data_IF_540485599637
#
_entry.id   IF_540485599637
#
_cell.length_a   1.000
_cell.length_b   1.000
_cell.length_c   1.000
_cell.angle_alpha   90.00
_cell.angle_beta   90.00
_cell.angle_gamma   90.00
#
_symmetry.space_group_name_H-M   'P 1'
#
loop_
_entity.id
_entity.type
_entity.pdbx_description
1 polymer ?
#
# COMPACT_ATOMS: atom_id res chain seq x y z
N UNK A 1 -9.85 -31.75 -27.03
CA UNK A 1 -8.76 -31.84 -26.28
C UNK A 1 -8.47 -30.49 -26.08
N UNK A 2 -8.73 -29.84 -24.49
CA UNK A 2 -8.01 -28.74 -24.37
C UNK A 2 -7.33 -28.63 -24.45
N UNK A 3 -6.35 -27.51 -25.25
CA UNK A 3 -4.81 -27.59 -25.14
C UNK A 3 -4.66 -26.68 -23.76
N UNK A 4 -3.99 -26.92 -22.91
CA UNK A 4 -3.42 -26.98 -21.83
C UNK A 4 -2.67 -25.72 -22.29
N UNK A 5 -2.84 -24.36 -21.91
CA UNK A 5 -2.39 -23.30 -22.45
C UNK A 5 -1.02 -23.02 -21.78
N UNK A 6 -0.09 -23.28 -22.47
CA UNK A 6 1.56 -23.97 -22.08
C UNK A 6 2.06 -22.41 -21.65
N UNK A 7 3.11 -22.37 -21.01
CA UNK A 7 4.24 -21.01 -20.37
C UNK A 7 3.95 -20.04 -21.85
N UNK A 8 3.97 -18.89 -21.30
CA UNK A 8 4.03 -17.83 -22.49
C UNK A 8 5.10 -17.63 -23.58
N UNK A 9 5.39 -17.59 -24.51
CA UNK A 9 6.55 -18.12 -25.29
C UNK A 9 7.38 -16.46 -24.73
N UNK A 10 9.01 -16.79 -24.94
CA UNK A 10 9.83 -15.73 -24.29
C UNK A 10 9.66 -14.26 -25.26
N UNK A 11 9.17 -14.87 -26.91
CA UNK A 11 8.82 -13.20 -27.58
C UNK A 11 7.15 -13.04 -27.62
N UNK A 12 6.41 -13.36 -26.52
CA UNK A 12 5.28 -12.84 -26.39
C UNK A 12 5.45 -12.06 -24.98
N UNK A 13 6.09 -12.05 -24.24
CA UNK A 13 6.34 -11.37 -23.03
C UNK A 13 6.56 -9.71 -23.32
N UNK A 14 5.91 -9.10 -22.61
CA UNK A 14 6.21 -7.64 -22.17
C UNK A 14 7.29 -7.66 -21.72
N UNK A 15 8.62 -7.16 -21.66
CA UNK A 15 9.57 -7.19 -20.66
C UNK A 15 9.61 -6.05 -19.93
N UNK A 16 8.93 -4.89 -20.22
CA UNK A 16 8.98 -4.02 -19.97
C UNK A 16 8.00 -3.92 -17.93
N UNK A 17 6.81 -4.74 -18.76
CA UNK A 17 6.26 -5.60 -17.26
C UNK A 17 7.15 -5.82 -16.35
N UNK A 18 7.85 -6.88 -16.85
CA UNK A 18 8.62 -7.70 -16.09
C UNK A 18 9.65 -7.66 -15.16
N UNK A 19 10.68 -6.34 -16.04
CA UNK A 19 11.59 -5.52 -15.48
C UNK A 19 11.13 -4.51 -13.99
N UNK A 20 9.63 -4.03 -14.65
CA UNK A 20 8.74 -3.14 -13.43
C UNK A 20 7.90 -4.12 -12.60
N UNK A 21 7.67 -5.39 -12.32
CA UNK A 21 7.50 -6.19 -11.44
C UNK A 21 8.70 -6.19 -10.86
N UNK A 22 10.26 -6.95 -11.33
CA UNK A 22 11.37 -6.98 -10.27
C UNK A 22 11.61 -5.37 -9.68
N UNK A 23 11.32 -4.36 -10.29
CA UNK A 23 11.66 -3.37 -9.59
C UNK A 23 10.75 -2.84 -8.33
N UNK A 24 9.42 -3.31 -8.23
CA UNK A 24 8.20 -3.17 -7.27
C UNK A 24 8.45 -4.31 -6.64
N UNK A 25 8.96 -5.18 -6.70
CA UNK A 25 9.36 -6.38 -5.52
C UNK A 25 10.50 -5.91 -4.66
N UNK A 26 11.60 -5.64 -5.32
CA UNK A 26 12.65 -4.73 -4.89
C UNK A 26 12.28 -4.06 -3.74
N UNK A 27 12.08 -2.55 -4.36
CA UNK A 27 10.95 -1.75 -3.24
C UNK A 27 10.45 -2.36 -2.42
N UNK A 28 9.27 -3.10 -2.70
CA UNK A 28 8.70 -4.01 -1.39
C UNK A 28 9.51 -4.15 -0.21
N UNK A 29 10.93 -4.90 -0.90
CA UNK A 29 11.57 -5.92 0.04
C UNK A 29 12.17 -4.85 1.01
N UNK A 30 12.73 -3.57 0.53
CA UNK A 30 13.20 -2.47 1.18
C UNK A 30 12.17 -1.88 2.56
N UNK A 31 10.94 -2.06 2.27
CA UNK A 31 10.21 -1.67 3.37
C UNK A 31 9.88 -2.74 4.22
N UNK A 32 9.66 -4.13 3.94
CA UNK A 32 9.31 -5.25 4.80
C UNK A 32 10.48 -5.35 5.63
N UNK A 33 11.84 -5.49 5.23
CA UNK A 33 13.40 -5.54 6.40
C UNK A 33 12.82 -4.72 7.24
N UNK A 34 12.28 -3.36 6.95
CA UNK A 34 12.28 -2.68 8.76
C UNK A 34 11.00 -3.26 9.48
N UNK A 35 10.09 -3.87 8.77
CA UNK A 35 9.17 -4.25 9.26
C UNK A 35 9.30 -6.11 9.96
N UNK A 36 10.44 -6.73 9.47
CA UNK A 36 10.84 -7.88 9.91
C UNK A 36 12.05 -7.17 11.28
N UNK A 37 12.37 -6.73 10.88
CA UNK A 37 13.62 -5.80 12.06
C UNK A 37 13.25 -5.11 13.15
N UNK A 38 12.12 -4.59 13.25
CA UNK A 38 11.47 -3.63 14.39
C UNK A 38 10.53 -4.27 14.43
N UNK A 39 10.17 -3.99 16.06
CA UNK A 39 8.80 -4.34 16.35
C UNK A 39 7.82 -3.47 16.03
N UNK A 40 6.23 -3.59 15.94
CA UNK A 40 4.89 -2.84 15.35
C UNK A 40 4.91 -1.94 15.74
N UNK A 41 5.51 -1.66 17.12
CA UNK A 41 5.41 -0.39 17.48
C UNK A 41 6.10 1.06 16.42
N UNK A 42 7.70 0.45 16.63
CA UNK A 42 8.39 1.24 15.66
C UNK A 42 7.96 1.56 14.07
N UNK A 43 6.79 0.86 13.45
CA UNK A 43 6.36 1.53 12.34
C UNK A 43 5.27 2.32 12.09
N UNK A 44 5.06 2.91 13.90
CA UNK A 44 4.18 4.16 13.69
C UNK A 44 4.91 5.18 14.25
N UNK A 45 5.90 4.66 15.00
CA UNK A 45 6.74 5.72 15.88
C UNK A 45 7.91 5.73 15.04
N UNK A 46 8.48 5.95 14.55
CA UNK A 46 9.98 5.90 13.74
C UNK A 46 10.97 6.69 14.84
N UNK A 47 11.36 7.27 16.71
CA UNK A 47 11.35 7.27 17.42
C UNK A 47 11.66 6.61 18.16
N UNK A 48 11.04 5.15 18.05
CA UNK A 48 10.84 3.73 19.18
C UNK A 48 12.58 3.07 18.76
N UNK A 49 13.01 2.72 19.68
CA UNK A 49 12.92 2.69 21.41
C UNK A 49 12.64 4.01 22.31
N UNK A 50 13.39 4.90 21.66
CA UNK A 50 13.75 6.44 22.22
C UNK A 50 15.79 6.30 21.94
N UNK A 51 15.75 7.88 21.83
CA UNK A 51 17.62 7.76 21.52
C UNK A 51 17.65 8.83 20.09
N UNK A 52 18.43 8.84 20.33
CA UNK A 52 19.14 9.77 19.20
C UNK A 52 19.52 9.14 17.86
N UNK A 53 18.33 9.21 16.87
CA UNK A 53 18.57 8.16 15.84
C UNK A 53 19.96 8.78 14.93
N UNK A 54 21.02 7.51 13.94
CA UNK A 54 22.21 8.27 13.39
C UNK A 54 21.47 8.36 12.39
N UNK A 55 22.53 9.18 11.78
CA UNK A 55 22.43 9.78 10.30
C UNK A 55 21.50 8.85 9.20
N UNK A 56 22.68 7.59 9.42
CA UNK A 56 22.53 6.40 8.12
C UNK A 56 20.80 5.87 8.57
N UNK A 57 20.24 5.84 9.80
CA UNK A 57 19.07 5.49 9.74
C UNK A 57 18.19 6.24 9.61
N UNK A 58 18.47 7.58 10.18
CA UNK A 58 17.91 8.85 9.43
C UNK A 58 17.40 8.94 8.29
N UNK A 59 18.44 8.56 7.11
CA UNK A 59 18.35 8.52 5.27
C UNK A 59 17.55 7.51 5.26
N UNK A 60 17.72 6.35 5.78
CA UNK A 60 17.12 5.13 5.20
C UNK A 60 15.71 4.90 5.47
N UNK A 61 15.37 5.39 6.79
CA UNK A 61 14.08 5.73 6.78
C UNK A 61 13.38 6.84 6.20
N UNK A 62 13.44 8.16 5.49
CA UNK A 62 13.64 9.00 4.62
C UNK A 62 13.19 8.69 3.19
N UNK A 63 14.67 7.91 2.81
CA UNK A 63 14.60 7.43 1.65
C UNK A 63 13.79 5.87 1.17
N UNK A 64 13.44 5.46 2.83
CA UNK A 64 12.67 4.46 2.91
C UNK A 64 11.25 4.97 2.36
N UNK A 65 10.23 5.90 3.90
CA UNK A 65 9.36 6.97 3.71
C UNK A 65 9.19 7.20 2.38
N UNK A 66 9.98 8.29 1.84
CA UNK A 66 9.40 8.89 0.36
C UNK A 66 9.45 8.52 -1.14
N UNK A 67 10.29 7.21 -1.20
CA UNK A 67 10.62 6.65 -2.27
C UNK A 67 9.74 5.22 -2.68
N UNK A 68 9.80 4.50 -1.42
CA UNK A 68 9.63 3.27 -1.86
C UNK A 68 8.05 2.54 -0.72
N UNK A 69 8.10 3.01 0.33
CA UNK A 69 6.76 2.86 1.32
C UNK A 69 5.45 3.42 0.65
N UNK A 70 4.61 2.38 0.99
CA UNK A 70 3.06 3.37 0.06
C UNK A 70 3.14 3.22 -1.55
N UNK A 71 4.77 2.88 -2.28
CA UNK A 71 5.10 3.93 -3.97
C UNK A 71 4.92 2.08 -4.34
N UNK A 72 5.44 1.20 -3.92
CA UNK A 72 5.99 -0.14 -4.05
C UNK A 72 5.31 -0.81 -4.46
N UNK A 73 4.10 -0.98 -3.11
CA UNK A 73 3.08 -1.47 -3.29
C UNK A 73 1.88 -1.34 -4.17
N UNK A 74 1.95 0.02 -4.29
CA UNK A 74 1.06 0.43 -5.43
C UNK A 74 1.46 0.38 -6.83
N UNK A 75 2.35 0.37 -6.94
CA UNK A 75 2.94 0.08 -8.11
C UNK A 75 2.73 -1.23 -8.36
N UNK A 76 3.53 -2.47 -7.74
CA UNK A 76 2.79 -3.57 -7.71
C UNK A 76 1.41 -4.16 -7.69
N UNK A 77 0.38 -3.41 -7.38
CA UNK A 77 -0.94 -3.19 -7.70
C UNK A 77 -1.11 -3.00 -8.76
N UNK A 78 -0.84 -1.88 -9.25
CA UNK A 78 -1.38 -1.46 -10.79
C UNK A 78 -0.91 -2.51 -11.94
N UNK A 79 0.54 -3.25 -12.04
CA UNK A 79 1.05 -4.25 -12.15
C UNK A 79 0.07 -5.61 -12.35
N UNK A 80 -0.24 -6.21 -11.17
CA UNK A 80 -1.43 -6.75 -10.73
C UNK A 80 -2.39 -6.89 -11.76
N UNK A 81 -2.90 -5.99 -11.43
CA UNK A 81 -4.24 -5.22 -12.25
C UNK A 81 -4.05 -5.82 -13.90
N UNK A 82 -3.11 -4.97 -14.18
CA UNK A 82 -2.68 -5.22 -15.70
C UNK A 82 -2.53 -6.65 -16.07
N UNK A 83 -1.78 -7.52 -15.33
CA UNK A 83 -1.82 -8.98 -15.27
C UNK A 83 -3.13 -9.53 -15.03
N UNK A 84 -4.28 -8.96 -14.44
CA UNK A 84 -5.54 -9.66 -14.62
C UNK A 84 -6.02 -9.40 -15.92
N UNK A 85 -5.83 -8.15 -16.90
CA UNK A 85 -6.21 -8.10 -17.96
C UNK A 85 -5.67 -8.72 -19.04
N UNK A 86 -4.54 -9.32 -18.92
CA UNK A 86 -3.85 -10.06 -19.75
C UNK A 86 -3.88 -11.27 -19.71
N UNK A 87 -3.70 -12.03 -18.24
CA UNK A 87 -4.03 -13.53 -18.10
C UNK A 87 -5.80 -13.54 -18.52
N UNK A 88 -6.75 -13.19 -17.53
CA UNK A 88 -8.10 -13.21 -17.99
C UNK A 88 -8.61 -13.21 -18.85
N UNK A 89 -7.87 -12.29 -20.33
CA UNK A 89 -8.34 -12.45 -21.87
C UNK A 89 -7.79 -13.72 -22.57
N UNK A 90 -6.53 -14.01 -21.71
CA UNK A 90 -6.32 -15.89 -22.78
C UNK A 90 -6.93 -16.54 -22.08
N UNK A 91 -7.21 -16.62 -20.86
CA UNK A 91 -8.27 -17.80 -20.56
C UNK A 91 -8.55 -17.81 -18.86
N UNK A 92 -9.68 -17.32 -19.07
CA UNK A 92 -10.73 -17.48 -17.61
C UNK A 92 -10.17 -18.59 -16.51
N UNK A 93 -10.26 -19.70 -17.02
CA UNK A 93 -9.97 -20.71 -16.44
C UNK A 93 -8.45 -20.30 -15.79
N UNK A 94 -7.67 -20.36 -16.66
CA UNK A 94 -6.07 -19.98 -16.18
C UNK A 94 -6.12 -19.39 -14.94
N UNK A 95 -6.92 -17.91 -14.76
CA UNK A 95 -6.53 -16.57 -13.95
C UNK A 95 -7.25 -17.02 -12.64
N UNK A 96 -8.30 -18.05 -12.98
CA UNK A 96 -9.08 -18.53 -11.86
C UNK A 96 -8.49 -19.32 -11.11
N UNK A 97 -8.02 -19.84 -11.35
CA UNK A 97 -6.69 -21.55 -10.93
C UNK A 97 -5.74 -20.63 -10.37
N UNK A 98 -5.29 -19.69 -10.93
CA UNK A 98 -3.87 -18.77 -10.65
C UNK A 98 -4.68 -17.92 -9.32
N UNK A 99 -5.33 -17.21 -8.95
CA UNK A 99 -5.97 -16.58 -7.74
C UNK A 99 -6.45 -18.00 -6.71
N UNK A 100 -7.11 -18.95 -7.12
CA UNK A 100 -7.03 -19.66 -6.12
C UNK A 100 -6.04 -19.90 -5.31
N UNK A 101 -4.61 -20.42 -5.89
CA UNK A 101 -3.58 -20.74 -5.56
C UNK A 101 -3.28 -20.04 -5.00
N UNK A 102 -3.07 -18.63 -5.35
CA UNK A 102 -2.25 -17.20 -4.56
C UNK A 102 -3.02 -17.18 -3.61
N UNK A 103 -4.59 -17.49 -3.47
CA UNK A 103 -5.63 -17.51 -2.42
C UNK A 103 -4.69 -18.61 -0.88
N UNK A 104 -4.72 -19.42 -1.33
CA UNK A 104 -4.05 -21.01 -0.58
C UNK A 104 -2.72 -20.66 0.31
N UNK A 105 -1.74 -19.89 -1.33
CA UNK A 105 -0.35 -19.53 -0.73
C UNK A 105 -0.59 -18.30 0.55
N UNK A 106 -1.78 -17.59 -0.07
CA UNK A 106 -1.76 -16.27 0.81
C UNK A 106 -2.41 -16.77 2.41
N UNK A 107 -3.07 -17.53 2.50
CA UNK A 107 -3.57 -18.39 3.57
C UNK A 107 -2.23 -18.50 4.48
N UNK A 108 -1.49 -19.96 4.21
CA UNK A 108 -0.57 -20.28 4.40
C UNK A 108 0.93 -18.80 4.87
N UNK A 109 0.94 -18.38 3.97
CA UNK A 109 1.51 -17.14 4.70
C UNK A 109 1.69 -16.43 5.34
N UNK A 110 0.32 -16.14 5.67
CA UNK A 110 -0.71 -15.18 6.40
C UNK A 110 -0.20 -15.99 8.16
N UNK A 111 -0.68 -16.84 7.42
CA UNK A 111 -0.65 -18.10 9.01
C UNK A 111 0.55 -18.58 9.77
N UNK A 112 1.18 -18.60 8.80
CA UNK A 112 2.50 -19.09 9.33
C UNK A 112 3.59 -18.54 8.71
N UNK A 113 3.77 -17.37 8.37
CA UNK A 113 5.21 -16.71 8.14
C UNK A 113 4.84 -15.12 8.45
N UNK A 114 3.65 -14.81 8.02
CA UNK A 114 4.07 -12.94 8.55
C UNK A 114 2.74 -12.33 8.39
N UNK A 115 2.48 -11.46 9.43
CA UNK A 115 0.84 -11.24 9.72
C UNK A 115 0.53 -9.61 8.96
N UNK A 116 1.79 -9.40 8.05
CA UNK A 116 1.54 -8.65 7.07
C UNK A 116 1.44 -8.93 5.10
N UNK A 117 0.74 -10.40 5.52
CA UNK A 117 0.27 -10.80 3.91
C UNK A 117 -0.78 -10.07 3.05
N UNK A 118 -0.22 -10.16 1.69
CA UNK A 118 -1.30 -8.93 1.02
C UNK A 118 -1.91 -10.03 -0.40
N UNK A 119 -1.21 -11.67 -0.34
CA UNK A 119 -1.28 -12.25 -1.08
C UNK A 119 -3.01 -12.25 -1.59
N UNK A 120 -3.56 -12.77 0.23
CA UNK A 120 -5.12 -13.35 0.11
C UNK A 120 -5.43 -12.17 -0.62
N UNK A 121 -5.42 -10.83 -0.17
CA UNK A 121 -6.12 -9.62 -0.56
C UNK A 121 -6.42 -9.32 -2.37
N UNK A 122 -4.98 -9.87 -2.64
CA UNK A 122 -4.75 -9.96 -4.32
C UNK A 122 -5.28 -10.88 -4.56
N UNK A 123 -5.66 -12.47 -4.15
CA UNK A 123 -6.18 -13.51 -4.45
C UNK A 123 -7.81 -12.36 -4.63
N UNK A 124 -8.38 -11.92 -3.58
CA UNK A 124 -10.03 -11.50 -3.86
C UNK A 124 -10.42 -10.71 -4.78
N UNK A 125 -9.02 -9.46 -5.10
CA UNK A 125 -9.00 -8.29 -6.37
C UNK A 125 -9.39 -8.83 -7.25
N UNK A 126 -8.03 -10.09 -7.21
CA UNK A 126 -8.08 -10.87 -8.42
C UNK A 126 -9.17 -11.37 -9.14
N UNK A 127 -10.13 -12.04 -8.10
CA UNK A 127 -11.25 -12.54 -8.50
C UNK A 127 -12.55 -11.73 -8.60
N UNK A 128 -12.61 -10.48 -7.93
CA UNK A 128 -13.85 -9.65 -7.94
C UNK A 128 -13.51 -8.39 -9.15
N UNK A 129 -12.20 -8.29 -9.56
CA UNK A 129 -12.07 -7.30 -10.62
C UNK A 129 -12.03 -8.15 -12.28
N UNK A 130 -12.12 -9.27 -12.12
CA UNK A 130 -12.28 -10.14 -13.23
C UNK A 130 -13.45 -9.58 -13.61
N UNK A 131 -14.87 -9.37 -13.08
CA UNK A 131 -16.32 -8.88 -13.66
C UNK A 131 -15.99 -8.05 -14.48
N UNK A 132 -14.86 -6.90 -14.04
CA UNK A 132 -14.94 -5.49 -14.74
C UNK A 132 -13.71 -5.79 -15.62
N UNK A 133 -13.26 -6.63 -16.01
CA UNK A 133 -12.02 -6.83 -16.84
C UNK A 133 -12.03 -6.46 -17.97
N UNK A 134 -13.27 -6.46 -18.71
CA UNK A 134 -13.61 -5.55 -20.29
C UNK A 134 -14.34 -4.32 -20.33
N UNK A 135 -14.52 -3.44 -18.90
CA UNK A 135 -14.67 -2.23 -19.03
C UNK A 135 -13.56 -1.28 -19.55
N UNK A 136 -13.38 -0.12 -20.21
CA UNK A 136 -12.86 0.75 -20.68
C UNK A 136 -11.91 1.44 -19.46
N UNK A 137 -10.94 1.76 -20.05
CA UNK A 137 -10.19 2.93 -19.45
C UNK A 137 -10.80 3.85 -18.77
N UNK A 138 -11.92 3.99 -19.84
CA UNK A 138 -12.66 6.22 -18.94
C UNK A 138 -13.43 5.21 -17.88
N UNK A 139 -13.81 3.95 -17.30
CA UNK A 139 -14.56 4.08 -16.24
C UNK A 139 -13.62 3.27 -15.23
N UNK A 140 -12.43 2.89 -15.55
CA UNK A 140 -11.62 2.13 -14.38
C UNK A 140 -10.53 2.79 -13.85
N UNK A 141 -10.56 3.94 -14.83
CA UNK A 141 -9.35 4.63 -14.09
C UNK A 141 -10.00 5.75 -13.18
N UNK A 142 -11.06 6.05 -13.36
CA UNK A 142 -11.92 6.94 -12.31
C UNK A 142 -12.48 6.14 -10.98
N UNK A 143 -12.75 4.94 -11.35
CA UNK A 143 -13.20 4.09 -10.18
C UNK A 143 -12.02 3.29 -9.60
N UNK A 144 -11.23 3.42 -10.34
CA UNK A 144 -9.52 2.74 -9.31
C UNK A 144 -9.11 4.08 -8.31
N UNK A 145 -9.13 5.48 -8.68
CA UNK A 145 -9.02 6.74 -7.74
C UNK A 145 -10.17 7.16 -7.02
N UNK A 146 -11.03 6.63 -7.25
CA UNK A 146 -12.29 6.84 -5.75
C UNK A 146 -12.00 5.63 -5.14
N UNK A 147 -11.81 4.57 -5.60
CA UNK A 147 -11.44 3.39 -4.49
C UNK A 147 -10.68 3.55 -3.48
N UNK A 148 -9.00 4.01 -4.25
CA UNK A 148 -8.27 4.94 -3.47
C UNK A 148 -8.69 5.89 -2.44
N UNK A 149 -9.00 7.08 -2.60
CA UNK A 149 -9.56 8.05 -2.06
C UNK A 149 -10.79 7.53 -0.78
N UNK A 150 -11.42 6.40 -1.32
CA UNK A 150 -12.66 6.01 -0.39
C UNK A 150 -11.45 5.27 0.48
N UNK A 151 -10.66 4.63 0.18
CA UNK A 151 -9.59 3.91 1.43
C UNK A 151 -9.09 4.75 2.57
N UNK A 152 -8.07 5.99 1.62
CA UNK A 152 -7.65 6.94 2.64
C UNK A 152 -8.95 7.37 3.64
N UNK A 153 -9.92 7.45 2.70
CA UNK A 153 -11.29 8.33 3.60
C UNK A 153 -11.72 7.54 4.68
N UNK A 154 -11.34 5.52 4.11
CA UNK A 154 -12.24 5.14 5.47
C UNK A 154 -11.39 4.45 6.76
N UNK A 155 -9.99 5.23 6.80
CA UNK A 155 -9.52 5.58 8.01
C UNK A 155 -9.02 6.26 8.58
N UNK A 156 -9.74 8.09 8.10
CA UNK A 156 -9.70 9.26 8.35
C UNK A 156 -11.32 10.15 8.35
N UNK A 157 -12.01 9.66 8.18
CA UNK A 157 -13.12 10.00 7.54
C UNK A 157 -14.09 10.47 9.43
N UNK A 158 -13.87 9.60 10.32
CA UNK A 158 -14.60 9.61 11.85
C UNK A 158 -13.69 10.99 12.11
N UNK A 159 -12.14 10.70 12.54
CA UNK A 159 -11.38 12.04 13.21
C UNK A 159 -11.56 13.19 12.07
N UNK A 160 -12.04 13.13 10.75
CA UNK A 160 -12.35 14.47 9.92
C UNK A 160 -13.38 15.32 9.95
N UNK A 161 -14.62 13.95 10.31
CA UNK A 161 -15.68 14.77 10.44
C UNK A 161 -15.98 15.65 12.19
N UNK A 162 -15.19 14.96 13.35
CA UNK A 162 -14.98 15.51 14.39
C UNK A 162 -14.38 17.28 14.31
N UNK A 163 -13.32 17.00 13.65
CA UNK A 163 -12.65 18.00 13.26
C UNK A 163 -13.42 19.60 12.44
N UNK A 164 -14.37 19.16 11.20
CA UNK A 164 -15.06 19.83 10.68
C UNK A 164 -16.63 20.10 10.95
N UNK A 165 -16.62 19.91 12.55
CA UNK A 165 -18.47 19.73 12.68
C UNK A 165 -18.64 21.21 13.12
N UNK A 166 -19.84 22.13 13.19
CA UNK A 166 -20.03 23.06 13.62
C UNK A 166 -19.34 23.31 15.36
N UNK A 167 -19.44 24.34 16.23
CA UNK A 167 -19.10 24.52 16.66
C UNK A 167 -19.99 24.99 17.90
N UNK A 168 -20.88 24.43 17.47
CA UNK A 168 -22.54 24.45 18.58
C UNK A 168 -23.12 23.29 18.99
N UNK A 169 -22.43 22.25 18.60
CA UNK A 169 -21.92 20.95 19.36
C UNK A 169 -21.27 20.95 20.26
N UNK A 170 -20.29 21.73 20.44
CA UNK A 170 -19.13 21.88 21.54
C UNK A 170 -19.86 22.00 22.85
N UNK A 171 -21.20 22.02 23.13
CA UNK A 171 -21.69 21.90 24.64
C UNK A 171 -22.59 21.34 24.81
N UNK A 172 -22.61 19.88 24.10
CA UNK A 172 -23.12 19.31 24.02
C UNK A 172 -21.94 18.03 23.63
N UNK A 173 -20.26 17.93 23.63
CA UNK A 173 -19.51 17.16 23.69
C UNK A 173 -19.34 16.66 25.30
N UNK A 174 -19.47 16.16 25.98
CA UNK A 174 -20.08 14.76 26.67
C UNK A 174 -19.00 13.76 25.76
N UNK A 175 -17.65 14.12 26.34
CA UNK A 175 -16.38 12.97 25.50
C UNK A 175 -17.07 11.69 24.93
N UNK A 176 -17.56 11.43 23.91
CA UNK A 176 -18.21 10.35 23.19
C UNK A 176 -17.68 9.38 23.87
N UNK A 177 -17.95 8.44 25.00
CA UNK A 177 -17.24 7.66 25.21
C UNK A 177 -17.31 6.42 24.03
N UNK A 178 -15.84 5.63 24.27
CA UNK A 178 -15.88 4.94 23.11
C UNK A 178 -16.94 3.62 22.80
N UNK A 179 -17.36 3.82 21.66
CA UNK A 179 -18.45 2.66 21.69
C UNK A 179 -17.99 1.39 22.39
N UNK A 180 -18.63 0.45 22.80
CA UNK A 180 -17.97 -1.39 23.30
C UNK A 180 -17.15 -1.57 22.06
N UNK A 181 -17.68 -1.14 20.93
CA UNK A 181 -17.18 -1.90 19.61
C UNK A 181 -15.13 -1.51 19.79
N UNK A 182 -15.16 -0.09 19.74
CA UNK A 182 -13.95 0.54 19.53
C UNK A 182 -12.61 0.51 21.11
N UNK A 183 -13.16 0.14 21.95
CA UNK A 183 -13.11 -0.14 23.67
C UNK A 183 -12.64 -1.73 23.08
N UNK A 184 -13.16 -2.04 22.52
CA UNK A 184 -12.93 -3.85 22.63
C UNK A 184 -11.65 -4.06 21.37
N UNK A 185 -11.75 -2.90 20.32
CA UNK A 185 -10.57 -2.94 19.22
C UNK A 185 -9.29 -2.47 19.84
N UNK A 186 -9.48 -1.39 20.82
CA UNK A 186 -8.52 -0.85 21.48
C UNK A 186 -7.66 -1.69 22.38
N UNK A 187 -8.67 -2.48 23.14
CA UNK A 187 -8.25 -3.18 24.32
C UNK A 187 -7.34 -5.01 23.51
N UNK A 188 -7.75 -4.81 22.16
CA UNK A 188 -7.66 -6.41 21.36
C UNK A 188 -5.84 -6.15 20.89
N UNK A 189 -6.01 -4.63 20.15
CA UNK A 189 -4.24 -4.20 19.89
C UNK A 189 -3.26 -3.79 20.64
N UNK A 190 -3.92 -3.11 21.87
CA UNK A 190 -2.90 -3.36 22.88
C UNK A 190 -2.59 -4.45 23.54
N UNK A 191 -2.95 -5.68 23.33
CA UNK A 191 -3.00 -7.18 23.74
C UNK A 191 -1.76 -6.99 22.86
N UNK A 192 -2.16 -7.43 21.64
CA UNK A 192 -1.16 -8.04 20.68
C UNK A 192 0.26 -7.01 20.80
N UNK A 193 0.40 -5.94 20.89
CA UNK A 193 1.34 -5.03 21.16
C UNK A 193 2.55 -5.20 22.46
N UNK A 194 1.29 -5.86 23.49
CA UNK A 194 1.90 -5.62 24.69
C UNK A 194 3.01 -7.27 24.55
N UNK A 195 2.24 -8.50 23.83
CA UNK A 195 2.62 -9.35 23.86
C UNK A 195 3.79 -10.00 22.79
N UNK A 196 4.21 -9.12 21.83
CA UNK A 196 4.61 -9.14 20.93
C UNK A 196 6.06 -9.64 21.00
N UNK A 197 6.87 -9.09 22.03
CA UNK A 197 8.40 -9.41 22.32
C UNK A 197 8.78 -10.34 22.97
N UNK A 198 7.62 -10.72 23.78
CA UNK A 198 7.75 -12.15 24.77
C UNK A 198 7.06 -13.33 23.74
N UNK A 199 6.22 -13.25 22.76
CA UNK A 199 5.56 -14.24 21.85
C UNK A 199 6.83 -14.71 20.65
N UNK A 200 7.51 -14.01 19.88
CA UNK A 200 8.81 -13.55 19.47
C UNK A 200 9.87 -14.48 20.19
N UNK A 201 10.27 -14.53 21.44
CA UNK A 201 10.93 -15.40 21.93
C UNK A 201 10.56 -17.08 22.48
N UNK A 202 8.81 -16.97 21.59
CA UNK A 202 8.07 -18.42 22.89
C UNK A 202 8.31 -19.36 21.61
N UNK A 203 7.85 -20.47 21.68
CA UNK A 203 7.27 -21.52 20.57
C UNK A 203 6.42 -21.37 19.64
N UNK A 204 7.01 -21.53 18.42
CA UNK A 204 6.14 -21.59 17.03
C UNK A 204 4.52 -21.75 16.71
N UNK A 205 3.48 -22.25 18.00
CA UNK A 205 2.43 -22.69 18.43
C UNK A 205 1.91 -21.22 18.81
N UNK A 206 2.76 -21.01 19.70
CA UNK A 206 1.99 -19.25 20.45
C UNK A 206 2.39 -18.17 19.42
N UNK A 207 3.53 -18.01 18.37
CA UNK A 207 3.76 -17.32 17.32
C UNK A 207 2.59 -17.32 16.36
N UNK A 208 2.13 -18.91 15.98
CA UNK A 208 1.08 -18.98 15.10
C UNK A 208 0.10 -18.45 15.68
N UNK A 209 -0.64 -18.67 17.30
CA UNK A 209 -1.88 -18.08 17.44
C UNK A 209 -1.78 -16.43 17.52
N UNK A 210 -1.04 -16.27 18.22
CA UNK A 210 -0.70 -14.36 17.88
C UNK A 210 -0.74 -14.10 16.67
N UNK A 211 0.02 -14.80 15.60
CA UNK A 211 -0.19 -13.96 14.34
C UNK A 211 -1.37 -14.34 13.45
N UNK A 212 -1.98 -15.78 14.17
CA UNK A 212 -3.71 -15.50 13.38
C UNK A 212 -4.31 -14.42 14.02
N UNK A 213 -4.25 -14.05 15.12
CA UNK A 213 -5.21 -12.73 15.96
C UNK A 213 -4.91 -11.75 15.72
N UNK A 214 -3.62 -11.51 14.71
CA UNK A 214 -3.30 -10.26 14.20
C UNK A 214 -3.63 -10.08 12.83
N UNK A 215 -3.37 -10.98 12.03
CA UNK A 215 -3.96 -11.36 10.77
C UNK A 215 -5.59 -11.16 10.74
N UNK A 216 -6.38 -11.39 11.38
CA UNK A 216 -7.82 -11.12 11.48
C UNK A 216 -8.16 -9.93 11.70
N UNK A 217 -7.18 -9.01 12.70
CA UNK A 217 -7.06 -7.78 12.62
C UNK A 217 -6.49 -7.03 11.58
N UNK A 218 -5.77 -7.46 10.83
CA UNK A 218 -5.21 -6.79 9.69
C UNK A 218 -6.36 -6.77 8.36
N UNK A 219 -6.70 -8.14 8.22
CA UNK A 219 -7.67 -8.52 6.89
C UNK A 219 -9.42 -8.35 7.42
N UNK A 220 -9.41 -8.37 8.43
CA UNK A 220 -11.00 -8.10 8.93
C UNK A 220 -11.63 -6.08 9.15
N UNK A 221 -10.51 -5.71 10.22
CA UNK A 221 -10.69 -4.45 10.45
C UNK A 221 -10.17 -3.61 9.88
N UNK A 222 -9.06 -3.82 8.85
CA UNK A 222 -8.13 -3.20 8.19
C UNK A 222 -8.49 -3.10 6.74
N UNK A 223 -9.41 -4.38 6.95
CA UNK A 223 -9.18 -5.29 5.31
C UNK A 223 -9.84 -4.50 3.99
N UNK A 224 -11.06 -3.59 4.80
CA UNK A 224 -11.73 -2.91 3.76
C UNK A 224 -10.69 -1.95 3.01
N UNK A 225 -9.78 -1.17 3.72
CA UNK A 225 -9.09 -0.26 3.63
C UNK A 225 -7.82 -1.12 2.64
N UNK A 226 -7.06 -2.27 3.02
CA UNK A 226 -6.36 -2.47 1.87
C UNK A 226 -6.98 -3.25 0.72
N UNK A 227 -8.14 -3.48 0.77
CA UNK A 227 -9.39 -4.00 -0.66
C UNK A 227 -9.53 -2.95 -1.39
N UNK A 228 -9.76 -1.99 -0.76
CA UNK A 228 -10.34 -0.98 -1.24
C UNK A 228 -9.03 0.44 -2.39
N UNK A 229 -8.10 -0.02 -1.26
CA UNK A 229 -6.59 0.86 -1.77
C UNK A 229 -5.62 0.10 -2.72
N UNK A 230 -5.67 -1.14 -2.51
CA UNK A 230 -5.13 -2.20 -3.53
C UNK A 230 -5.92 -2.63 -4.78
N UNK A 231 -7.07 -2.87 -4.60
CA UNK A 231 -8.27 -3.13 -5.87
C UNK A 231 -8.04 -2.12 -6.99
N UNK A 232 -8.17 -0.45 -5.76
CA UNK A 232 -8.25 0.79 -7.10
C UNK A 232 -7.06 0.76 -7.58
N UNK A 233 -6.16 0.60 -6.85
CA UNK A 233 -4.83 0.60 -7.79
C UNK A 233 -4.37 -0.19 -8.82
N UNK A 234 -4.99 -1.71 -9.04
CA UNK A 234 -5.40 -2.92 -9.53
C UNK A 234 -6.72 -2.14 -11.09
N UNK A 235 -7.42 -1.79 -10.60
CA UNK A 235 -8.26 -0.86 -11.45
C UNK A 235 -7.52 0.39 -12.74
N UNK A 236 -6.52 1.17 -11.83
CA UNK A 236 -6.01 1.67 -12.19
C UNK A 236 -5.15 1.14 -13.18
N UNK A 237 -3.89 0.17 -12.54
CA UNK A 237 -3.26 -0.78 -13.99
C UNK A 237 -4.08 -1.38 -14.74
N UNK A 238 -5.09 -1.52 -14.55
CA UNK A 238 -6.00 -2.32 -15.63
C UNK A 238 -6.16 -1.60 -16.93
N UNK A 239 -6.38 -0.20 -16.34
CA UNK A 239 -6.94 0.73 -17.33
C UNK A 239 -5.61 1.47 -17.85
N UNK A 240 -4.69 1.84 -17.30
CA UNK A 240 -3.11 2.46 -18.01
C UNK A 240 -2.97 0.82 -18.63
N UNK A 241 -3.13 -0.49 -18.39
CA UNK A 241 -2.63 -1.60 -19.61
C UNK A 241 -3.38 -0.92 -20.92
N UNK A 242 -4.93 -0.76 -20.74
CA UNK A 242 -5.70 -0.55 -22.29
C UNK A 242 -5.48 0.79 -22.78
N UNK A 243 -4.41 2.02 -21.79
CA UNK A 243 -4.05 3.03 -23.10
C UNK A 243 -2.57 2.94 -23.35
N UNK A 244 -2.48 1.56 -22.81
CA UNK A 244 -0.82 1.41 -23.36
C UNK A 244 0.32 2.52 -22.49
N UNK A 245 -0.17 2.95 -21.13
CA UNK A 245 0.86 3.50 -20.43
C UNK A 245 2.04 2.49 -19.87
N UNK A 246 1.85 0.90 -19.80
CA UNK A 246 2.79 0.03 -18.98
C UNK A 246 3.50 -0.36 -20.12
N UNK A 247 3.12 -0.71 -21.35
CA UNK A 247 3.87 -1.79 -21.79
C UNK A 247 5.08 -1.03 -23.30
N UNK A 248 5.99 0.23 -22.52
CA UNK A 248 6.55 0.58 -23.13
C UNK A 248 6.29 0.80 -24.57
N UNK A 249 5.27 1.53 -25.07
CA UNK A 249 5.06 1.58 -26.40
C UNK A 249 5.15 3.36 -26.48
N UNK A 250 5.12 3.86 -25.63
CA UNK A 250 5.20 5.71 -25.57
C UNK A 250 6.47 6.17 -26.18
N UNK A 251 6.62 6.90 -25.72
CA UNK A 251 8.31 7.65 -26.51
C UNK A 251 9.15 8.00 -25.37
N UNK A 252 10.21 8.52 -25.64
CA UNK A 252 10.98 8.48 -24.26
C UNK A 252 10.26 9.89 -23.49
N UNK A 253 9.98 10.67 -24.42
CA UNK A 253 9.28 11.88 -23.75
C UNK A 253 8.54 12.02 -23.16
N UNK A 254 7.73 10.90 -23.37
CA UNK A 254 6.55 10.94 -22.15
C UNK A 254 6.58 10.16 -20.96
N UNK A 255 7.54 8.89 -21.31
CA UNK A 255 8.07 8.29 -20.36
C UNK A 255 8.80 9.35 -19.32
N UNK A 256 10.00 10.13 -19.86
CA UNK A 256 10.55 11.08 -18.93
C UNK A 256 9.21 12.18 -18.41
N UNK A 257 8.47 12.73 -18.84
CA UNK A 257 7.38 13.58 -18.49
C UNK A 257 6.58 13.04 -17.46
N UNK A 258 6.35 11.93 -17.54
CA UNK A 258 5.39 11.19 -16.59
C UNK A 258 6.51 10.87 -15.27
N UNK A 259 7.43 10.48 -15.41
CA UNK A 259 8.61 10.31 -14.36
C UNK A 259 8.66 11.60 -13.75
N UNK A 260 9.11 12.87 -14.17
CA UNK A 260 8.99 14.24 -13.93
C UNK A 260 7.82 14.85 -13.01
N UNK A 261 6.44 14.77 -13.90
CA UNK A 261 5.27 15.44 -14.00
C UNK A 261 5.33 14.05 -11.77
N UNK A 262 5.16 13.41 -12.20
CA UNK A 262 5.19 12.40 -10.68
C UNK A 262 5.87 12.69 -9.50
N UNK A 263 7.44 13.04 -9.75
CA UNK A 263 8.36 13.41 -9.16
C UNK A 263 7.86 14.36 -8.48
N UNK A 264 7.58 15.89 -9.16
CA UNK A 264 7.39 17.13 -8.72
C UNK A 264 6.15 16.71 -7.74
N UNK A 265 4.89 16.62 -8.73
CA UNK A 265 3.88 16.73 -7.71
C UNK A 265 3.74 16.10 -6.31
N UNK A 266 4.22 14.47 -6.71
CA UNK A 266 4.50 13.29 -5.51
C UNK A 266 5.57 13.62 -4.73
N UNK A 267 6.15 14.55 -4.58
CA UNK A 267 7.21 14.86 -3.97
C UNK A 267 6.80 16.31 -2.80
N UNK A 268 6.19 16.82 -3.45
CA UNK A 268 5.70 17.79 -2.92
C UNK A 268 4.67 17.17 -1.64
N UNK A 269 3.59 16.39 -1.88
CA UNK A 269 3.08 15.56 -1.10
C UNK A 269 3.47 14.94 0.01
N UNK A 270 4.41 14.40 -0.81
CA UNK A 270 5.28 13.12 0.89
C UNK A 270 5.93 14.53 1.61
N UNK A 271 6.27 15.29 0.79
CA UNK A 271 7.49 16.23 1.78
C UNK A 271 6.44 16.77 2.97
N UNK A 272 5.24 17.13 2.89
CA UNK A 272 4.08 17.84 3.41
C UNK A 272 3.59 16.85 4.07
N UNK A 273 3.15 15.78 3.57
CA UNK A 273 2.91 14.21 4.19
C UNK A 273 4.34 13.58 5.83
N UNK A 274 5.25 14.24 5.01
CA UNK A 274 5.98 13.80 6.50
C UNK A 274 6.80 14.85 7.11
N UNK A 275 6.31 15.74 6.92
CA UNK A 275 6.65 16.98 7.67
C UNK A 275 6.33 16.90 9.34
N UNK A 276 5.43 16.31 9.94
CA UNK A 276 5.36 16.38 11.01
C UNK A 276 5.62 15.55 11.54
N UNK A 277 6.03 13.83 11.12
CA UNK A 277 7.41 13.09 11.50
C UNK A 277 8.58 13.57 11.91
N UNK A 278 9.31 14.43 10.50
CA UNK A 278 10.36 14.98 9.98
C UNK A 278 10.59 16.05 11.75
N UNK A 279 9.83 16.87 12.13
CA UNK A 279 9.47 17.40 13.08
C UNK A 279 10.51 16.99 14.71
N UNK A 280 9.20 15.82 14.26
CA UNK A 280 9.35 15.05 15.84
C UNK A 280 10.84 14.25 15.80
N UNK A 281 11.26 13.54 15.15
CA UNK A 281 12.24 12.90 15.01
C UNK A 281 13.86 13.83 15.50
N UNK A 282 13.37 14.86 14.47
CA UNK A 282 14.69 16.45 15.06
C UNK A 282 14.56 17.04 15.59
N UNK A 283 13.40 16.58 16.71
CA UNK A 283 12.87 17.16 18.24
C UNK A 283 12.69 18.76 17.71
N UNK A 284 11.94 19.12 16.75
CA UNK A 284 11.85 20.61 16.12
C UNK A 284 10.90 21.11 15.97
N UNK A 285 10.00 19.64 16.75
CA UNK A 285 7.81 19.78 17.01
C UNK A 285 7.93 21.42 17.69
N UNK A 286 7.24 22.80 17.10
CA UNK A 286 6.65 23.59 17.71
C UNK A 286 5.56 23.34 17.63
N UNK A 287 4.57 22.73 17.84
CA UNK A 287 2.88 22.71 18.01
C UNK A 287 3.04 21.96 19.52
N UNK A 288 2.82 23.17 20.35
CA UNK A 288 2.18 22.79 22.03
C UNK A 288 1.24 22.36 21.90
N UNK A 289 -0.06 22.65 21.18
CA UNK A 289 -1.16 22.09 21.27
C UNK A 289 -1.59 20.44 20.74
N UNK A 290 -1.77 20.08 21.72
CA UNK A 290 -1.61 18.43 21.21
C UNK A 290 -2.81 18.01 20.21
N UNK A 291 -3.97 18.83 19.99
CA UNK A 291 -5.51 18.90 19.65
C UNK A 291 -4.89 19.07 17.51
N UNK A 292 -4.12 20.43 17.93
CA UNK A 292 -3.64 21.02 16.53
C UNK A 292 -2.25 19.96 16.20
N UNK A 293 -1.76 19.16 17.11
CA UNK A 293 -0.50 18.18 16.61
C UNK A 293 -1.54 16.85 16.38
N UNK A 294 -2.52 16.82 16.36
CA UNK A 294 -3.06 15.23 16.31
C UNK A 294 -3.69 15.65 14.69
N UNK A 295 -4.52 17.10 14.64
CA UNK A 295 -4.70 17.29 12.99
C UNK A 295 -3.83 16.90 12.20
N UNK A 296 -2.60 17.80 12.78
CA UNK A 296 -1.49 18.19 11.89
C UNK A 296 -0.41 16.80 11.22
N UNK A 297 -0.66 15.66 11.93
CA UNK A 297 -0.21 14.10 12.02
C UNK A 297 -0.98 13.47 11.33
N UNK A 298 -2.32 13.59 11.30
CA UNK A 298 -3.71 13.06 10.49
C UNK A 298 -3.41 13.25 9.11
N UNK A 299 -3.23 14.72 8.73
CA UNK A 299 -3.30 15.23 7.58
C UNK A 299 -1.75 14.93 7.32
N UNK A 300 -1.03 14.87 7.45
CA UNK A 300 0.37 14.35 7.07
C UNK A 300 0.17 12.92 7.07
N UNK A 301 -0.31 12.18 7.21
CA UNK A 301 -0.84 10.63 6.90
C UNK A 301 -1.43 10.49 5.58
N UNK A 302 -2.43 11.23 5.29
CA UNK A 302 -3.75 11.52 4.05
C UNK A 302 -2.27 11.81 3.34
N UNK A 303 -1.72 12.78 3.65
CA UNK A 303 -1.03 13.28 2.44
C UNK A 303 0.58 12.05 1.91
N UNK A 304 0.67 11.46 2.83
CA UNK A 304 1.58 10.53 2.62
C UNK A 304 0.89 9.25 1.30
N UNK A 305 -0.35 9.21 1.90
CA UNK A 305 -0.84 8.03 1.31
C UNK A 305 -1.16 8.32 -0.42
N UNK A 306 -1.77 9.76 -0.63
CA UNK A 306 -2.39 10.51 -1.56
C UNK A 306 -1.08 10.54 -2.58
N UNK A 307 0.56 10.81 -2.36
CA UNK A 307 1.62 10.75 -2.59
C UNK A 307 1.45 9.76 -3.80
N UNK A 308 1.52 8.16 -3.29
CA UNK A 308 1.48 7.27 -3.79
C UNK A 308 1.39 6.93 -5.44
N UNK A 309 0.66 7.47 -5.66
CA UNK A 309 -0.27 7.25 -6.98
C UNK A 309 0.83 8.37 -7.75
N UNK A 310 1.41 9.46 -7.57
CA UNK A 310 1.98 10.35 -8.54
C UNK A 310 3.31 9.90 -8.60
N UNK A 311 3.92 8.96 -7.17
CA UNK A 311 5.38 9.00 -7.30
C UNK A 311 5.16 7.06 -8.05
N UNK A 312 4.36 6.70 -7.73
CA UNK A 312 4.45 5.31 -8.35
C UNK A 312 3.99 5.66 -10.12
N UNK A 313 3.41 6.41 -10.34
CA UNK A 313 3.62 6.55 -12.19
C UNK A 313 5.49 7.53 -12.33
N UNK A 314 5.82 8.02 -11.37
CA UNK A 314 7.34 8.59 -11.91
C UNK A 314 8.41 6.95 -11.82
N UNK A 315 7.81 6.05 -11.23
CA UNK A 315 8.67 4.81 -10.99
C UNK A 315 8.32 4.35 -12.63
N UNK A 316 6.70 3.89 -12.69
CA UNK A 316 6.79 3.63 -14.50
C UNK A 316 7.40 4.80 -15.54
N UNK A 317 7.52 5.70 -15.45
CA UNK A 317 8.23 6.46 -16.03
C UNK A 317 10.16 6.58 -16.28
N UNK A 318 10.76 6.61 -14.93
CA UNK A 318 11.43 6.17 -14.74
C UNK A 318 12.43 4.43 -15.46
N UNK A 319 11.53 3.30 -15.25
CA UNK A 319 11.79 2.48 -15.30
C UNK A 319 11.81 2.11 -16.57
N UNK A 320 10.41 2.68 -17.64
CA UNK A 320 10.68 2.44 -19.41
C UNK A 320 11.75 3.38 -19.96
N UNK A 321 12.02 4.52 -19.20
CA UNK A 321 12.55 5.25 -19.85
C UNK A 321 14.47 4.77 -19.83
N UNK A 322 14.33 4.07 -18.56
CA UNK A 322 15.66 3.40 -18.42
C UNK A 322 16.21 1.71 -18.89
N UNK A 323 15.03 1.37 -19.52
CA UNK A 323 14.92 0.08 -20.58
C UNK A 323 15.37 0.59 -21.79
N UNK A 324 15.50 1.98 -22.13
CA UNK A 324 15.53 2.44 -23.53
C UNK A 324 17.36 2.50 -23.60
N UNK A 325 17.98 2.89 -22.32
CA UNK A 325 19.37 3.00 -22.29
C UNK A 325 19.97 2.32 -23.02
N UNK A 326 21.19 2.22 -23.49
CA UNK A 326 21.97 1.44 -24.45
C UNK A 326 22.96 -0.04 -23.58
N UNK A 327 22.73 0.27 -21.70
CA UNK A 327 22.95 -0.32 -20.93
C UNK A 327 22.08 -1.81 -20.68
N UNK A 328 21.01 -2.27 -21.31
CA UNK A 328 20.34 -3.17 -21.29
C UNK A 328 20.43 -3.73 -22.84
#
# INVERSE_FOLDING_TARGET
MSEIAGPTQPQQRIVALDVLRGVALLGILVINMRYFAMPLRALNDPSWPGGAMSDADFFGWFLGSWLFEDKMIALFSMLFGAGIVLTAQRSLRLHLSRQWWLFVIGLGHAFLLWHGDVLMIYAVCGLLLTLVRRAPASLLIPAGILCVLGAIGSRQWAPLLDDLGPPLVAETQQEASPTPFEERRAKAWGRLLAQEDEIHHADYGALFAWRAELNLWWHFYGGLFNLLRCGGFMLIGMGLMRVRWLDGSRGLRFELGLAASGLLGGSALAWLGMHPQLTNILGTETVEDPDALARLRRTGLILRHLAAGPITLAWIGLVLAWRRSPFL
#
